data_IF_739012415505
#
_entry.id   IF_739012415505
#
_cell.length_a   1.000
_cell.length_b   1.000
_cell.length_c   1.000
_cell.angle_alpha   90.00
_cell.angle_beta   90.00
_cell.angle_gamma   90.00
#
_symmetry.space_group_name_H-M   'P 1'
#
loop_
_entity.id
_entity.type
_entity.pdbx_description
1 polymer ?
#
# COMPACT_ATOMS: atom_id res chain seq x y z
N UNK A 1 -22.38 -17.98 10.72
CA UNK A 1 -22.73 -16.91 9.39
C UNK A 1 -21.72 -16.13 8.74
N UNK A 2 -21.02 -16.96 7.94
CA UNK A 2 -19.10 -16.18 7.61
C UNK A 2 -19.70 -15.05 6.36
N UNK A 3 -19.37 -13.77 7.30
CA UNK A 3 -19.19 -12.39 6.09
C UNK A 3 -18.30 -12.76 5.44
N UNK A 4 -18.18 -13.66 4.28
CA UNK A 4 -17.50 -13.40 3.47
C UNK A 4 -17.03 -11.78 3.06
N UNK A 5 -16.09 -11.42 3.55
CA UNK A 5 -15.77 -9.43 2.95
C UNK A 5 -15.46 -9.84 1.68
N UNK A 6 -16.16 -9.78 0.47
CA UNK A 6 -15.87 -9.23 -0.53
C UNK A 6 -14.84 -8.17 -0.87
N UNK A 7 -13.54 -8.26 -0.77
CA UNK A 7 -12.23 -7.75 -1.32
C UNK A 7 -12.91 -6.48 -2.42
N UNK A 8 -13.19 -5.33 -1.65
CA UNK A 8 -12.93 -4.43 -2.49
C UNK A 8 -11.59 -4.12 -2.93
N UNK A 9 -10.60 -4.05 -3.79
CA UNK A 9 -9.50 -3.82 -4.13
C UNK A 9 -9.58 -1.88 -3.73
N UNK A 10 -9.56 -1.56 -2.81
CA UNK A 10 -9.24 -0.23 -2.36
C UNK A 10 -7.80 -0.27 -3.00
N UNK A 11 -7.28 0.62 -3.46
CA UNK A 11 -5.88 1.26 -3.93
C UNK A 11 -5.14 0.74 -3.30
N UNK A 12 -4.20 -0.20 -3.19
CA UNK A 12 -3.29 -1.20 -2.58
C UNK A 12 -3.65 -1.50 -1.08
N UNK A 13 -4.69 -1.16 -0.86
CA UNK A 13 -5.25 -1.76 0.79
C UNK A 13 -5.22 -3.01 1.06
N UNK A 14 -4.31 -4.44 1.10
CA UNK A 14 -4.45 -5.56 1.24
C UNK A 14 -4.89 -5.86 2.34
N UNK A 15 -5.89 -6.59 2.53
CA UNK A 15 -6.65 -7.58 3.63
C UNK A 15 -6.27 -6.84 5.08
N UNK A 16 -7.20 -6.11 5.46
CA UNK A 16 -8.27 -5.82 7.22
C UNK A 16 -7.87 -7.20 7.77
N UNK A 17 -7.72 -8.83 7.05
CA UNK A 17 -8.02 -9.80 7.60
C UNK A 17 -7.00 -10.16 9.28
N UNK A 18 -5.92 -8.94 8.91
CA UNK A 18 -4.65 -8.89 10.19
C UNK A 18 -4.78 -7.97 11.25
N UNK A 19 -5.76 -7.41 11.50
CA UNK A 19 -6.24 -7.24 12.39
C UNK A 19 -7.00 -8.53 13.71
N UNK A 20 -5.71 -8.99 14.32
CA UNK A 20 -6.22 -10.29 15.24
C UNK A 20 -7.35 -9.61 16.40
N UNK A 21 -8.55 -10.06 15.57
CA UNK A 21 -10.11 -9.34 16.64
C UNK A 21 -10.29 -10.93 17.43
N UNK A 22 -9.35 -11.67 17.22
CA UNK A 22 -10.25 -13.21 17.69
C UNK A 22 -10.56 -13.05 19.14
N UNK A 23 -9.84 -12.52 19.92
CA UNK A 23 -9.64 -12.80 21.45
C UNK A 23 -11.00 -11.74 22.08
N UNK A 24 -11.84 -10.86 21.69
CA UNK A 24 -13.05 -10.57 22.38
C UNK A 24 -14.31 -10.34 21.34
N UNK A 25 -15.48 -10.25 21.50
CA UNK A 25 -16.41 -10.17 20.45
C UNK A 25 -16.58 -8.95 20.62
N UNK A 26 -16.50 -7.93 21.61
CA UNK A 26 -16.25 -6.59 21.74
C UNK A 26 -15.47 -5.89 20.62
N UNK A 27 -14.17 -6.26 20.70
CA UNK A 27 -13.59 -5.51 19.81
C UNK A 27 -14.07 -5.82 18.06
N UNK A 28 -14.03 -7.62 17.59
CA UNK A 28 -14.72 -7.71 16.60
C UNK A 28 -15.80 -6.33 16.25
N UNK A 29 -16.75 -6.38 17.10
CA UNK A 29 -17.69 -5.37 17.05
C UNK A 29 -17.30 -4.16 16.29
N UNK A 30 -16.55 -3.25 17.35
CA UNK A 30 -15.45 -2.00 17.54
C UNK A 30 -14.94 -1.97 15.78
N UNK A 31 -13.71 -3.07 15.31
CA UNK A 31 -13.58 -2.80 14.43
C UNK A 31 -14.27 -3.16 13.12
N UNK A 32 -15.35 -3.77 13.32
CA UNK A 32 -16.41 -3.78 12.19
C UNK A 32 -17.05 -3.02 11.90
N UNK A 33 -17.04 -2.08 12.68
CA UNK A 33 -18.03 -0.92 12.52
C UNK A 33 -17.04 0.32 11.90
N UNK A 34 -16.19 0.35 12.39
CA UNK A 34 -15.05 1.18 12.25
C UNK A 34 -14.64 0.57 10.48
N UNK A 35 -15.04 -0.52 10.13
CA UNK A 35 -14.61 -0.93 8.62
C UNK A 35 -15.99 -0.38 7.90
N UNK A 36 -17.32 -0.42 8.51
CA UNK A 36 -18.76 -0.36 7.85
C UNK A 36 -18.61 1.15 7.43
N UNK A 37 -18.04 1.96 9.02
CA UNK A 37 -18.23 3.46 8.21
C UNK A 37 -17.15 3.76 7.22
N UNK A 38 -16.03 3.14 7.24
CA UNK A 38 -14.75 3.19 6.03
C UNK A 38 -15.24 3.21 4.30
N UNK A 39 -15.97 2.02 4.82
CA UNK A 39 -16.66 1.37 3.37
C UNK A 39 -18.24 2.11 2.78
N UNK A 40 -18.42 3.14 3.89
CA UNK A 40 -19.95 3.80 3.71
C UNK A 40 -19.50 5.37 3.01
N UNK A 41 -17.98 5.26 3.31
CA UNK A 41 -16.89 6.76 3.25
C UNK A 41 -17.26 7.73 3.85
N UNK A 42 -17.98 7.54 5.56
CA UNK A 42 -18.77 8.16 6.68
C UNK A 42 -17.04 8.29 7.29
N UNK A 43 -16.14 8.83 6.79
CA UNK A 43 -14.83 9.37 7.29
C UNK A 43 -15.01 9.70 8.81
N UNK A 44 -15.75 11.15 8.59
CA UNK A 44 -15.66 11.81 9.85
C UNK A 44 -16.48 11.01 11.11
N UNK A 45 -17.64 10.47 11.15
CA UNK A 45 -17.86 9.47 11.91
C UNK A 45 -17.01 8.56 12.15
N UNK A 46 -16.50 8.13 11.12
CA UNK A 46 -15.11 6.99 11.75
C UNK A 46 -14.19 7.62 12.64
N UNK A 47 -14.01 9.02 12.45
CA UNK A 47 -12.69 9.42 12.99
C UNK A 47 -13.01 9.59 14.61
N UNK A 48 -14.19 10.45 14.66
CA UNK A 48 -15.44 10.53 15.88
C UNK A 48 -15.04 9.46 17.06
N UNK A 49 -15.84 8.20 16.38
CA UNK A 49 -15.78 6.71 17.12
C UNK A 49 -14.09 6.13 17.24
N UNK A 50 -12.92 6.48 16.44
CA UNK A 50 -11.61 6.48 16.33
C UNK A 50 -11.54 7.33 17.91
N UNK A 51 -12.20 8.21 18.15
CA UNK A 51 -11.57 9.28 19.10
C UNK A 51 -12.00 8.62 20.71
N UNK A 52 -13.34 8.65 20.66
CA UNK A 52 -14.18 7.58 21.79
C UNK A 52 -13.35 6.62 22.73
N UNK A 53 -12.80 5.61 21.34
CA UNK A 53 -11.97 4.49 21.76
C UNK A 53 -10.60 4.93 22.30
N UNK A 54 -9.82 5.89 21.78
CA UNK A 54 -8.88 6.36 22.14
C UNK A 54 -8.34 6.80 23.66
N UNK A 55 -9.94 7.37 24.26
CA UNK A 55 -10.11 7.97 24.98
C UNK A 55 -10.28 6.98 26.11
N UNK A 56 -10.80 5.92 25.43
CA UNK A 56 -11.59 4.36 26.84
C UNK A 56 -9.94 3.89 26.83
N UNK A 57 -9.29 3.41 25.76
CA UNK A 57 -8.07 2.46 25.96
C UNK A 57 -7.16 3.26 26.76
N UNK A 58 -6.99 4.72 26.44
CA UNK A 58 -5.95 5.62 27.09
C UNK A 58 -6.20 5.41 28.79
N UNK A 59 -7.42 5.33 29.27
CA UNK A 59 -7.83 5.34 30.59
C UNK A 59 -7.36 3.75 31.00
N UNK A 60 -7.74 3.16 30.13
CA UNK A 60 -7.57 1.98 30.79
C UNK A 60 -5.88 1.02 30.44
N UNK A 61 -5.01 2.24 30.18
CA UNK A 61 -3.59 1.74 29.66
C UNK A 61 -3.52 0.38 29.04
N UNK A 62 -4.07 0.46 27.87
CA UNK A 62 -4.47 -0.64 26.80
C UNK A 62 -3.82 0.35 25.54
N UNK A 63 -2.18 0.08 25.91
CA UNK A 63 -1.24 0.46 24.62
C UNK A 63 -1.66 -0.36 23.03
N UNK A 64 -1.76 -2.04 23.44
CA UNK A 64 -2.07 -2.64 22.40
C UNK A 64 -3.26 -2.74 21.47
N UNK A 65 -4.11 -2.04 22.42
CA UNK A 65 -5.61 -1.40 21.86
C UNK A 65 -5.39 -0.57 21.20
N UNK A 66 -4.88 0.81 21.62
CA UNK A 66 -4.77 1.94 21.38
C UNK A 66 -4.13 1.72 19.96
N UNK A 67 -3.02 0.88 19.73
CA UNK A 67 -2.19 1.34 18.57
C UNK A 67 -3.05 0.79 17.12
N UNK A 68 -4.26 -0.26 17.64
CA UNK A 68 -4.77 -1.13 16.75
C UNK A 68 -6.11 0.40 16.46
N UNK A 69 -6.61 1.16 16.66
CA UNK A 69 -7.18 2.37 16.60
C UNK A 69 -6.31 3.01 16.27
N UNK A 70 -5.08 3.60 16.37
CA UNK A 70 -4.00 4.54 15.47
C UNK A 70 -4.17 4.09 13.97
N UNK A 71 -3.69 2.59 14.42
CA UNK A 71 -3.46 1.48 12.57
C UNK A 71 -4.90 1.88 12.03
N UNK A 72 -6.47 1.86 12.42
CA UNK A 72 -7.78 2.11 11.40
C UNK A 72 -7.30 3.92 11.62
N UNK A 73 -6.90 4.48 12.11
CA UNK A 73 -7.42 5.72 11.90
C UNK A 73 -7.02 6.36 10.95
N UNK A 74 -5.46 6.07 10.92
CA UNK A 74 -4.44 6.61 9.17
C UNK A 74 -5.46 6.31 8.21
N UNK A 75 -6.25 5.37 7.89
CA UNK A 75 -7.11 5.12 6.81
C UNK A 75 -7.76 6.09 6.40
N UNK A 76 -8.29 6.93 7.60
CA UNK A 76 -9.66 8.11 7.46
C UNK A 76 -8.89 9.13 6.54
N UNK A 77 -7.23 9.25 6.66
CA UNK A 77 -6.77 10.30 6.24
C UNK A 77 -6.91 10.63 4.37
N UNK A 78 -6.61 11.65 3.81
CA UNK A 78 -6.89 12.21 2.86
C UNK A 78 -5.76 12.60 2.36
N UNK A 79 -4.97 13.17 0.83
CA UNK A 79 -4.21 14.02 0.33
C UNK A 79 -3.88 15.18 1.41
N UNK A 80 -5.06 16.04 1.26
CA UNK A 80 -5.12 16.93 2.09
C UNK A 80 -4.77 17.60 3.95
N UNK A 81 -4.46 15.91 4.09
CA UNK A 81 -4.75 15.67 5.81
C UNK A 81 -2.89 15.40 6.17
N UNK A 82 -2.43 15.43 5.28
CA UNK A 82 -0.80 14.97 5.36
C UNK A 82 -0.36 15.20 7.23
N UNK A 83 -0.59 16.31 7.69
CA UNK A 83 0.07 17.22 8.50
C UNK A 83 -0.67 16.21 9.75
N UNK A 84 -1.99 15.72 9.55
CA UNK A 84 -3.09 15.02 10.66
C UNK A 84 -2.26 13.05 10.66
N UNK A 85 -2.05 12.74 9.93
CA UNK A 85 -1.26 11.62 9.14
C UNK A 85 0.26 11.50 10.28
N UNK A 86 0.90 12.65 9.87
CA UNK A 86 2.51 12.86 10.47
C UNK A 86 2.31 12.68 12.09
N UNK A 87 1.27 13.40 12.31
CA UNK A 87 0.71 13.36 13.98
C UNK A 87 0.34 12.30 14.16
N UNK A 88 -0.29 11.32 13.77
CA UNK A 88 -0.38 10.59 14.24
C UNK A 88 0.50 9.32 14.00
N UNK A 89 1.10 9.21 13.08
CA UNK A 89 2.44 7.78 12.99
C UNK A 89 3.65 8.77 14.09
N UNK A 90 3.72 9.91 14.38
CA UNK A 90 4.50 10.45 15.70
C UNK A 90 3.79 9.84 16.99
N UNK A 91 2.45 9.85 17.53
CA UNK A 91 1.73 9.08 18.34
C UNK A 91 2.12 7.88 18.11
N UNK A 92 1.63 6.76 16.98
CA UNK A 92 2.54 5.68 17.23
C UNK A 92 3.62 5.33 17.94
N UNK A 93 4.61 5.72 17.07
CA UNK A 93 6.10 6.13 17.48
C UNK A 93 6.61 5.94 18.58
N UNK A 94 5.73 6.83 19.45
CA UNK A 94 6.31 7.06 21.05
C UNK A 94 5.43 6.24 21.94
N UNK A 95 4.42 5.85 21.28
CA UNK A 95 3.61 4.78 22.21
C UNK A 95 4.51 3.28 21.88
N UNK A 96 4.84 2.85 20.73
CA UNK A 96 5.73 1.98 21.06
C UNK A 96 6.88 1.92 21.13
N UNK A 97 7.68 3.12 21.32
CA UNK A 97 9.09 3.33 22.17
C UNK A 97 8.74 3.16 23.47
N UNK A 98 7.44 3.63 24.22
CA UNK A 98 7.29 4.01 25.12
C UNK A 98 6.80 2.34 26.07
N UNK A 99 6.58 1.18 24.96
CA UNK A 99 6.29 0.12 25.48
C UNK A 99 6.80 -1.09 24.61
N UNK A 100 7.75 -0.71 24.42
CA UNK A 100 8.73 -2.07 23.42
C UNK A 100 8.74 -3.46 23.84
N UNK A 101 9.03 -3.25 24.98
CA UNK A 101 9.29 -4.89 25.01
C UNK A 101 7.86 -5.81 25.61
N UNK A 102 6.72 -5.05 25.62
CA UNK A 102 5.76 -5.59 25.70
C UNK A 102 4.91 -5.49 24.42
N UNK A 103 5.24 -5.32 23.28
CA UNK A 103 4.66 -5.61 22.26
C UNK A 103 4.73 -6.82 21.43
N UNK A 104 4.01 -7.57 21.37
CA UNK A 104 4.14 -8.46 19.92
C UNK A 104 5.13 -8.26 18.65
N UNK A 105 6.02 -9.28 18.10
CA UNK A 105 6.67 -8.92 17.33
C UNK A 105 5.68 -8.92 15.73
N UNK A 106 4.62 -10.08 16.00
CA UNK A 106 3.68 -9.70 14.89
C UNK A 106 2.93 -8.22 15.14
N UNK A 107 2.27 -7.90 16.15
CA UNK A 107 2.14 -6.36 16.27
C UNK A 107 2.91 -5.51 15.58
N UNK A 108 3.97 -5.44 16.14
CA UNK A 108 4.99 -4.37 15.03
C UNK A 108 4.86 -4.35 13.48
N UNK A 109 4.97 -5.90 13.12
CA UNK A 109 4.87 -6.10 11.46
C UNK A 109 3.82 -5.47 11.35
N UNK A 110 2.46 -5.32 12.01
CA UNK A 110 1.27 -5.05 11.27
C UNK A 110 1.37 -3.53 10.95
N UNK A 111 1.48 -2.80 12.31
CA UNK A 111 2.01 -1.69 12.22
C UNK A 111 2.72 -0.67 11.11
N UNK A 112 4.46 -1.40 10.84
CA UNK A 112 5.00 -1.41 9.93
C UNK A 112 4.31 -0.93 8.24
N UNK A 113 3.74 -1.99 8.65
CA UNK A 113 3.19 -2.79 7.10
C UNK A 113 1.85 -1.76 7.19
N UNK A 114 0.81 -1.40 7.77
CA UNK A 114 -0.29 -0.35 7.83
C UNK A 114 -0.09 1.40 7.67
N UNK A 115 1.15 1.43 8.34
CA UNK A 115 1.50 2.85 8.12
C UNK A 115 1.93 3.11 7.08
N UNK A 116 3.23 2.18 6.39
CA UNK A 116 3.66 2.51 5.09
C UNK A 116 2.82 2.52 3.94
N UNK A 117 1.96 1.64 3.96
CA UNK A 117 0.48 1.05 2.90
C UNK A 117 -0.08 2.63 2.88
N UNK A 118 -0.59 3.42 4.16
CA UNK A 118 -1.31 4.59 4.21
C UNK A 118 -0.35 5.36 3.83
N UNK A 119 0.81 5.38 4.09
CA UNK A 119 1.81 6.87 3.56
C UNK A 119 1.54 7.02 1.99
N UNK A 120 1.52 5.36 1.91
CA UNK A 120 2.10 5.72 0.55
C UNK A 120 0.48 5.96 -0.38
N UNK A 121 -0.52 5.30 0.30
CA UNK A 121 -1.58 6.03 -0.18
C UNK A 121 -1.96 7.46 -0.63
N UNK A 122 -1.56 8.15 0.84
CA UNK A 122 -1.57 9.28 0.83
C UNK A 122 -0.32 10.68 0.17
N UNK A 123 0.50 9.45 -0.69
CA UNK A 123 1.95 10.35 -1.46
C UNK A 123 2.64 10.80 -0.71
N UNK A 124 2.89 10.48 0.70
CA UNK A 124 3.90 10.52 1.73
C UNK A 124 5.11 9.47 1.08
N UNK A 125 5.65 9.12 0.49
CA UNK A 125 6.52 8.27 0.02
C UNK A 125 7.55 7.86 0.85
N UNK A 126 8.49 9.07 1.61
CA UNK A 126 9.47 8.87 2.02
C UNK A 126 8.87 8.02 3.52
N UNK A 127 7.74 8.59 4.25
CA UNK A 127 7.28 7.96 5.25
C UNK A 127 7.06 6.29 4.85
N UNK A 128 6.05 6.55 3.29
CA UNK A 128 5.85 4.62 3.21
C UNK A 128 7.65 3.75 3.11
N UNK A 129 8.28 4.79 1.95
CA UNK A 129 9.68 3.65 2.16
C UNK A 129 9.97 3.72 3.64
N UNK A 130 10.24 4.48 4.57
CA UNK A 130 10.92 3.97 6.10
C UNK A 130 10.19 2.72 7.01
N UNK A 131 8.88 2.54 6.36
CA UNK A 131 7.68 1.96 7.40
C UNK A 131 7.98 0.43 6.27
N UNK A 132 8.31 0.59 5.01
CA UNK A 132 7.78 -0.79 4.12
C UNK A 132 9.23 -1.01 4.07
N UNK A 133 10.34 -0.98 4.10
CA UNK A 133 11.67 -1.32 4.59
C UNK A 133 11.75 -2.30 5.59
N UNK A 134 11.50 -1.38 6.87
CA UNK A 134 11.47 -1.88 8.17
C UNK A 134 10.73 -3.34 8.27
N UNK A 135 9.23 -3.18 7.87
CA UNK A 135 8.61 -4.41 7.52
C UNK A 135 9.18 -5.25 6.62
N UNK A 136 9.70 -5.35 5.44
CA UNK A 136 10.16 -6.16 4.43
C UNK A 136 11.79 -7.05 5.18
N UNK A 137 12.15 -6.15 6.12
CA UNK A 137 13.33 -7.00 7.19
C UNK A 137 13.10 -7.50 7.70
N UNK A 138 11.41 -7.87 8.14
CA UNK A 138 11.01 -8.61 9.50
C UNK A 138 10.33 -9.78 8.86
N UNK A 139 11.14 -10.54 7.67
CA UNK A 139 11.07 -11.55 6.32
C UNK A 139 9.31 -11.98 6.89
N UNK A 140 8.75 -10.93 6.11
CA UNK A 140 7.17 -10.97 6.74
C UNK A 140 6.96 -11.92 5.06
N UNK A 141 5.96 -12.85 5.01
CA UNK A 141 5.44 -13.67 4.15
C UNK A 141 5.04 -12.51 2.77
N UNK A 142 4.12 -11.56 2.98
CA UNK A 142 3.87 -10.33 2.21
C UNK A 142 4.50 -9.41 1.43
N UNK A 143 5.97 -9.27 1.61
CA UNK A 143 7.00 -8.61 1.55
C UNK A 143 6.96 -8.53 -0.34
N UNK A 144 6.51 -9.45 -0.94
CA UNK A 144 6.45 -9.17 -2.66
C UNK A 144 5.84 -8.25 -2.56
N UNK A 145 4.16 -8.52 -1.92
CA UNK A 145 2.75 -7.40 -2.13
C UNK A 145 3.23 -5.97 -1.99
N UNK A 146 3.51 -5.63 -0.60
CA UNK A 146 4.23 -4.37 -0.24
C UNK A 146 5.76 -3.45 -1.23
N UNK A 147 6.63 -4.60 -1.83
CA UNK A 147 7.59 -4.56 -2.47
C UNK A 147 7.27 -3.61 -3.73
N UNK A 148 5.65 -3.81 -4.41
CA UNK A 148 5.72 -2.49 -5.47
C UNK A 148 5.63 -1.57 -5.03
N UNK A 149 4.37 -1.30 -3.55
CA UNK A 149 4.59 0.28 -2.79
C UNK A 149 5.64 0.63 -2.79
N UNK A 150 6.61 0.21 -2.46
CA UNK A 150 8.32 0.10 -1.76
C UNK A 150 9.13 1.01 -3.54
N UNK A 151 9.29 0.01 -4.28
CA UNK A 151 9.38 0.66 -5.91
C UNK A 151 8.84 1.68 -6.48
N UNK A 152 7.46 1.63 -5.81
CA UNK A 152 6.70 2.82 -6.39
C UNK A 152 7.24 4.13 -5.99
N UNK A 153 7.11 4.38 -4.26
CA UNK A 153 7.86 5.44 -3.70
C UNK A 153 9.06 5.73 -3.96
N UNK A 154 9.83 4.80 -4.27
CA UNK A 154 11.63 5.25 -4.48
C UNK A 154 11.75 5.32 -5.49
N UNK A 155 10.93 5.54 -6.74
CA UNK A 155 10.94 5.86 -8.36
C UNK A 155 10.26 7.07 -7.83
N UNK A 156 9.31 7.43 -7.08
CA UNK A 156 8.37 9.13 -6.84
C UNK A 156 9.00 9.71 -6.32
N UNK A 157 10.32 9.66 -5.62
CA UNK A 157 11.21 9.90 -4.69
C UNK A 157 12.75 10.13 -5.21
N UNK A 158 12.66 9.66 -6.66
CA UNK A 158 13.65 9.78 -7.14
C UNK A 158 15.25 8.68 -6.72
N UNK A 159 15.02 8.03 -5.92
CA UNK A 159 15.69 7.13 -4.76
C UNK A 159 15.85 5.78 -5.40
N UNK A 160 16.75 5.74 -6.97
CA UNK A 160 16.83 4.87 -8.14
C UNK A 160 17.80 3.96 -7.30
N UNK A 161 18.68 4.66 -6.69
CA UNK A 161 19.79 3.09 -6.38
C UNK A 161 19.29 2.73 -5.00
N UNK A 162 18.72 2.98 -4.59
CA UNK A 162 17.86 2.04 -3.22
C UNK A 162 16.95 1.04 -4.15
N UNK A 163 16.13 1.58 -5.07
CA UNK A 163 15.50 1.00 -5.93
C UNK A 163 15.90 -0.03 -6.64
N UNK A 164 17.12 0.27 -7.48
CA UNK A 164 18.32 -0.97 -8.03
C UNK A 164 18.40 -1.84 -7.13
N UNK A 165 18.82 -1.67 -5.91
CA UNK A 165 19.18 -2.47 -4.59
C UNK A 165 18.47 -3.12 -4.25
N UNK A 166 17.12 -2.86 -3.68
CA UNK A 166 15.92 -3.76 -3.53
C UNK A 166 15.61 -4.93 -4.80
N UNK A 167 15.65 -4.48 -5.82
CA UNK A 167 15.20 -5.79 -7.14
C UNK A 167 16.53 -6.68 -7.55
N UNK A 168 17.59 -5.95 -6.88
CA UNK A 168 18.90 -6.84 -7.32
C UNK A 168 18.79 -8.09 -7.03
N UNK A 169 18.67 -8.68 -5.78
CA UNK A 169 18.76 -10.04 -5.56
C UNK A 169 16.94 -10.45 -6.26
N UNK A 170 16.08 -9.75 -6.50
CA UNK A 170 15.17 -10.91 -7.40
C UNK A 170 15.11 -11.52 -8.29
N UNK A 171 14.29 -11.86 -8.96
CA UNK A 171 14.38 -12.60 -10.54
C UNK A 171 13.37 -12.45 -10.67
N UNK A 172 12.59 -12.71 -12.35
CA UNK A 172 11.45 -12.68 -12.76
C UNK A 172 10.59 -13.42 -12.69
N UNK A 173 9.42 -13.55 -11.97
CA UNK A 173 8.88 -13.96 -11.31
C UNK A 173 7.97 -14.96 -12.43
N UNK A 174 7.91 -15.84 -12.62
CA UNK A 174 6.83 -16.88 -14.05
C UNK A 174 5.40 -16.91 -13.64
N UNK A 175 5.00 -16.98 -12.59
CA UNK A 175 3.94 -16.81 -12.36
C UNK A 175 2.72 -16.09 -12.77
N UNK A 176 1.24 -16.22 -12.45
CA UNK A 176 0.05 -15.55 -13.29
C UNK A 176 -0.59 -14.49 -12.75
N UNK A 177 -0.03 -14.32 -11.16
CA UNK A 177 0.08 -13.19 -10.02
C UNK A 177 -0.35 -12.13 -10.47
N UNK A 178 -1.05 -11.38 -10.02
CA UNK A 178 -1.02 -10.00 -10.72
C UNK A 178 0.18 -8.85 -9.91
N UNK A 179 0.70 -9.06 -8.62
CA UNK A 179 1.28 -8.85 -8.14
C UNK A 179 2.89 -8.75 -8.32
N UNK A 180 3.13 -10.16 -8.97
CA UNK A 180 4.35 -10.48 -9.62
C UNK A 180 4.49 -9.88 -10.55
N UNK A 181 3.32 -9.75 -11.57
CA UNK A 181 3.64 -9.10 -12.65
C UNK A 181 3.77 -7.41 -12.89
N UNK A 182 3.34 -6.93 -11.32
CA UNK A 182 3.81 -5.77 -11.27
C UNK A 182 5.09 -5.60 -11.00
N UNK A 183 5.61 -6.41 -9.88
CA UNK A 183 6.87 -6.24 -9.60
C UNK A 183 7.83 -6.78 -10.73
N UNK A 184 7.66 -7.81 -11.62
CA UNK A 184 8.47 -7.61 -12.71
C UNK A 184 8.56 -6.29 -13.56
N UNK A 185 7.76 -6.04 -13.43
CA UNK A 185 8.30 -4.38 -14.08
C UNK A 185 9.38 -3.66 -14.04
N UNK A 186 9.34 -3.54 -12.84
CA UNK A 186 10.48 -2.88 -11.77
C UNK A 186 11.75 -3.96 -12.05
N UNK A 187 11.67 -4.88 -11.90
CA UNK A 187 12.79 -6.33 -12.52
C UNK A 187 13.23 -5.91 -13.59
N UNK A 188 12.26 -5.77 -14.92
CA UNK A 188 12.61 -5.80 -16.04
C UNK A 188 13.38 -4.41 -16.73
N UNK A 189 12.75 -3.23 -16.28
CA UNK A 189 13.51 -1.81 -16.03
C UNK A 189 14.52 -1.33 -15.70
N UNK A 190 14.93 -1.87 -14.53
CA UNK A 190 16.31 -1.20 -13.68
C UNK A 190 17.13 -2.61 -13.75
N UNK A 191 16.93 -4.17 -13.89
CA UNK A 191 17.91 -4.67 -14.03
C UNK A 191 18.07 -5.27 -14.71
N UNK A 192 17.40 -5.61 -15.95
CA UNK A 192 17.73 -5.54 -17.34
C UNK A 192 17.81 -4.64 -18.66
N UNK A 193 17.79 -3.38 -18.20
CA UNK A 193 18.11 -1.89 -19.28
C UNK A 193 16.98 -2.01 -20.06
N UNK A 194 16.30 -0.91 -20.68
CA UNK A 194 15.63 -0.70 -21.25
C UNK A 194 15.77 -1.18 -22.44
N UNK A 195 16.43 -1.72 -23.38
CA UNK A 195 16.48 -2.04 -24.49
C UNK A 195 16.51 -3.73 -24.71
N UNK A 196 16.12 -4.47 -23.56
CA UNK A 196 16.11 -5.92 -23.41
C UNK A 196 14.17 -6.04 -24.30
N UNK A 197 14.71 -7.45 -24.99
CA UNK A 197 13.37 -7.95 -25.85
C UNK A 197 12.54 -8.31 -24.89
N UNK A 198 12.87 -8.58 -23.66
CA UNK A 198 11.87 -9.09 -22.51
C UNK A 198 10.94 -8.12 -21.68
N UNK A 199 11.72 -6.64 -21.79
CA UNK A 199 11.05 -5.80 -21.45
C UNK A 199 9.98 -5.27 -22.19
N UNK A 200 10.61 -5.12 -23.66
CA UNK A 200 9.18 -4.91 -24.72
C UNK A 200 8.19 -5.82 -24.47
N UNK A 201 8.50 -7.32 -24.41
CA UNK A 201 7.46 -8.10 -24.46
C UNK A 201 6.51 -7.96 -23.48
N UNK A 202 7.03 -7.74 -22.20
CA UNK A 202 6.70 -7.27 -21.15
C UNK A 202 5.51 -5.78 -21.37
N UNK A 203 6.25 -4.88 -21.90
CA UNK A 203 4.95 -3.33 -21.55
C UNK A 203 4.06 -3.93 -22.83
N UNK A 204 4.01 -4.74 -23.93
CA UNK A 204 3.43 -4.74 -25.13
C UNK A 204 2.20 -6.04 -24.68
N UNK A 205 2.44 -6.91 -24.14
CA UNK A 205 1.45 -7.82 -23.91
C UNK A 205 0.68 -7.81 -22.07
N UNK A 206 1.66 -7.84 -21.14
CA UNK A 206 1.10 -7.32 -19.86
C UNK A 206 0.77 -7.04 -19.38
N UNK A 207 1.42 -5.33 -19.86
CA UNK A 207 0.94 -3.96 -19.08
C UNK A 207 -0.19 -3.92 -19.31
N UNK A 208 -1.19 -3.51 -20.43
CA UNK A 208 -2.38 -3.66 -20.50
C UNK A 208 -3.19 -4.22 -20.04
N UNK A 209 -3.12 -5.52 -20.07
CA UNK A 209 -3.80 -6.60 -19.08
C UNK A 209 -3.69 -5.96 -17.63
N UNK A 210 -2.75 -5.58 -16.87
CA UNK A 210 -2.37 -5.09 -15.89
C UNK A 210 -3.50 -3.77 -15.34
N UNK A 211 -3.03 -3.03 -16.40
CA UNK A 211 -3.49 -1.59 -16.33
C UNK A 211 -5.43 -1.75 -16.10
N UNK A 212 -6.13 -3.21 -17.27
CA UNK A 212 -7.49 -3.06 -17.20
C UNK A 212 -8.20 -3.51 -15.74
N UNK A 213 -7.62 -4.18 -15.48
CA UNK A 213 -7.23 -5.32 -14.31
C UNK A 213 -6.60 -5.10 -12.58
N UNK A 214 -6.16 -3.67 -12.90
CA UNK A 214 -5.44 -3.02 -11.74
C UNK A 214 -6.62 -1.61 -11.39
N UNK A 215 -6.86 -1.33 -10.38
CA UNK A 215 -7.75 0.02 -9.60
C UNK A 215 -7.03 1.09 -9.30
N UNK A 216 -7.44 2.05 -8.85
CA UNK A 216 -6.40 3.63 -8.16
C UNK A 216 -5.00 3.33 -8.67
N UNK A 217 -4.32 3.59 -7.56
CA UNK A 217 -2.89 4.39 -7.47
C UNK A 217 -2.34 3.70 -8.45
N UNK A 218 -2.10 2.21 -8.46
CA UNK A 218 -1.56 1.68 -9.67
C UNK A 218 -1.71 1.70 -11.11
N UNK A 219 -3.12 1.41 -11.52
CA UNK A 219 -3.37 1.88 -12.35
C UNK A 219 -3.20 3.45 -13.14
N UNK A 220 -2.95 4.26 -12.28
CA UNK A 220 -2.65 5.72 -12.82
C UNK A 220 -0.66 5.88 -12.96
N UNK A 221 -0.23 4.98 -11.73
CA UNK A 221 1.03 4.77 -12.04
C UNK A 221 1.22 4.30 -13.13
N UNK A 222 0.97 2.82 -13.57
CA UNK A 222 1.63 2.26 -15.28
C UNK A 222 0.80 3.30 -15.62
N UNK A 223 0.02 3.71 -16.28
CA UNK A 223 -0.57 4.63 -16.96
C UNK A 223 0.63 5.91 -17.64
N UNK A 224 1.06 6.16 -16.84
CA UNK A 224 1.78 7.22 -16.44
C UNK A 224 3.11 6.69 -17.03
N UNK A 225 3.64 5.31 -16.97
CA UNK A 225 5.10 4.95 -17.04
C UNK A 225 4.80 4.44 -18.44
N UNK A 226 4.23 4.29 -18.82
CA UNK A 226 3.74 3.69 -20.25
C UNK A 226 3.44 4.96 -21.28
N UNK A 227 2.77 5.92 -20.65
CA UNK A 227 2.36 7.14 -21.51
C UNK A 227 3.95 7.58 -21.67
N UNK A 228 4.75 7.87 -21.14
CA UNK A 228 6.24 8.42 -21.24
C UNK A 228 6.86 7.58 -21.96
N UNK A 229 7.28 6.04 -22.02
CA UNK A 229 8.00 4.91 -22.81
C UNK A 229 7.28 5.01 -24.22
N UNK A 230 6.44 5.63 -24.64
CA UNK A 230 5.67 5.54 -25.56
C UNK A 230 6.27 7.07 -26.36
N UNK A 231 6.38 8.09 -25.41
CA UNK A 231 6.58 9.58 -26.24
C UNK A 231 8.02 9.37 -26.48
N UNK A 232 8.63 8.50 -25.20
CA UNK A 232 10.25 8.82 -25.60
C UNK A 232 10.76 7.79 -26.51
N UNK A 233 9.81 6.67 -27.04
CA UNK A 233 10.44 5.67 -27.85
C UNK A 233 10.12 5.26 -29.40
N UNK A 234 8.91 6.03 -29.44
CA UNK A 234 8.01 6.17 -30.78
C UNK A 234 7.74 4.58 -31.20
N UNK A 235 8.17 3.65 -30.29
CA UNK A 235 8.02 2.11 -30.43
C UNK A 235 6.78 1.26 -30.54
N UNK A 236 6.30 2.25 -30.32
CA UNK A 236 4.69 1.65 -29.44
C UNK A 236 3.64 2.13 -29.81
N UNK A 237 3.51 2.61 -31.05
CA UNK A 237 2.76 3.68 -31.60
C UNK A 237 1.10 2.82 -31.13
N UNK A 238 0.86 1.07 -31.52
CA UNK A 238 -0.26 0.63 -31.24
C UNK A 238 -0.55 0.98 -29.33
N UNK A 239 0.19 0.96 -28.67
CA UNK A 239 0.37 1.22 -27.23
C UNK A 239 -0.33 3.01 -27.28
N UNK A 240 0.13 3.45 -27.89
CA UNK A 240 -0.55 4.79 -27.80
C UNK A 240 -2.11 4.96 -27.83
N UNK A 241 -2.47 3.91 -28.96
CA UNK A 241 -4.03 3.83 -29.52
C UNK A 241 -4.95 3.64 -28.45
N UNK A 242 -3.83 2.99 -27.72
CA UNK A 242 -4.89 1.50 -26.45
C UNK A 242 -4.51 2.86 -25.25
N UNK A 243 -3.69 3.83 -24.99
CA UNK A 243 -3.66 4.46 -24.00
C UNK A 243 -4.65 5.66 -23.91
N UNK A 244 -4.68 6.04 -25.37
CA UNK A 244 -5.60 7.24 -25.63
C UNK A 244 -7.26 7.00 -25.53
N UNK A 245 -7.48 5.65 -25.56
CA UNK A 245 -8.88 5.32 -25.28
C UNK A 245 -9.16 4.45 -24.07
N UNK A 246 -8.20 4.80 -22.91
CA UNK A 246 -8.21 4.83 -21.59
C UNK A 246 -7.93 5.51 -21.02
N UNK A 247 -7.56 6.93 -21.27
CA UNK A 247 -7.54 7.76 -20.57
C UNK A 247 -8.57 8.45 -19.82
N UNK A 248 -9.50 8.32 -20.13
CA UNK A 248 -11.13 8.73 -19.31
C UNK A 248 -11.67 7.89 -18.37
N UNK A 249 -10.63 6.57 -18.32
CA UNK A 249 -11.14 5.57 -16.95
C UNK A 249 -9.84 5.93 -16.02
N UNK A 250 -9.10 6.67 -16.09
CA UNK A 250 -8.51 7.06 -15.00
C UNK A 250 -9.13 8.13 -13.96
N UNK A 251 -9.09 7.51 -12.51
CA UNK A 251 -10.20 8.17 -11.80
C UNK A 251 -9.22 10.09 -11.33
N UNK A 252 -10.31 10.69 -11.07
CA UNK A 252 -10.11 12.19 -10.93
C UNK A 252 -9.35 12.11 -9.57
#
# INVERSE_FOLDING_TARGET
MDLVFKQRTISGIHDFSYFDFKNSSSMINRGNNMMILYNQSKLSEMLDYCQDLEEEYSIKNNYIRLLDIYSLKGFAFSNTEKEKFEKLVSQINHTVEAHNSNIPKIKTSQLLKNIGLQAFRIDMYDIAINYLEQYIAMDSPYANIVGIDLCISYQKTNKINQLKSFIQSKEVYKGDSQYENLLNYFILKYKYQTDNDELSYFIVNKVPIIIDNTMGKYKQFFYEELSMLVEQTKRYKDLKTYLDSTSDMLPI
#
